data_IF_855442712112
#
_entry.id   IF_855442712112
#
_cell.length_a   1.000
_cell.length_b   1.000
_cell.length_c   1.000
_cell.angle_alpha   90.00
_cell.angle_beta   90.00
_cell.angle_gamma   90.00
#
_symmetry.space_group_name_H-M   'P 1'
#
loop_
_entity.id
_entity.type
_entity.pdbx_description
1 polymer ?
#
# COMPACT_ATOMS: atom_id res chain seq x y z
N UNK A 1 40.98 -28.61 -45.13
CA UNK A 1 39.61 -29.04 -44.82
C UNK A 1 38.87 -28.32 -45.87
N UNK A 2 37.57 -28.84 -46.02
CA UNK A 2 36.92 -28.77 -47.38
C UNK A 2 36.45 -27.53 -47.48
N UNK A 3 36.55 -26.76 -48.51
CA UNK A 3 35.02 -25.87 -49.08
C UNK A 3 33.94 -26.71 -49.48
N UNK A 4 32.52 -26.32 -49.45
CA UNK A 4 31.90 -25.76 -50.52
C UNK A 4 30.96 -24.46 -50.33
N UNK A 5 31.71 -23.70 -51.67
CA UNK A 5 30.79 -22.36 -51.72
C UNK A 5 29.28 -23.17 -52.07
N UNK A 6 27.98 -21.86 -51.57
CA UNK A 6 27.07 -22.14 -52.29
C UNK A 6 26.41 -20.96 -53.17
N UNK A 7 26.23 -20.82 -53.99
CA UNK A 7 26.05 -20.32 -55.18
C UNK A 7 24.54 -19.29 -55.05
N UNK A 8 24.66 -18.69 -55.58
CA UNK A 8 23.79 -17.37 -55.72
C UNK A 8 22.54 -18.27 -57.13
N UNK A 9 21.50 -17.80 -56.62
CA UNK A 9 20.04 -17.76 -57.62
C UNK A 9 19.38 -17.02 -57.16
N UNK A 10 19.33 -16.00 -57.88
CA UNK A 10 18.20 -15.06 -58.79
C UNK A 10 17.20 -15.76 -59.88
N UNK A 11 16.23 -15.54 -58.71
CA UNK A 11 15.06 -15.93 -59.48
C UNK A 11 13.97 -14.82 -59.38
N UNK A 12 14.33 -14.24 -60.35
CA UNK A 12 12.89 -13.47 -60.85
C UNK A 12 11.98 -14.45 -61.77
N UNK A 13 10.32 -13.85 -60.46
CA UNK A 13 9.48 -14.52 -61.16
C UNK A 13 8.37 -13.38 -60.75
N UNK A 14 8.50 -12.31 -62.33
CA UNK A 14 7.25 -11.60 -62.14
C UNK A 14 5.65 -12.94 -62.41
N UNK A 15 5.04 -12.74 -61.17
CA UNK A 15 3.96 -13.68 -61.32
C UNK A 15 2.73 -12.16 -61.05
N UNK A 16 2.08 -11.96 -62.23
CA UNK A 16 1.08 -11.26 -62.37
C UNK A 16 -0.28 -12.41 -62.02
N UNK A 17 -0.72 -12.35 -60.56
CA UNK A 17 -2.06 -12.89 -60.62
C UNK A 17 -3.55 -11.70 -60.25
N UNK A 18 -4.95 -11.88 -61.15
CA UNK A 18 -5.85 -11.13 -60.83
C UNK A 18 -6.08 -10.69 -59.81
N UNK A 19 -6.40 -9.57 -59.04
CA UNK A 19 -7.51 -9.45 -58.74
C UNK A 19 -8.92 -9.82 -58.30
N UNK A 20 -8.90 -10.69 -57.95
CA UNK A 20 -10.58 -11.51 -57.54
C UNK A 20 -11.25 -10.18 -56.14
N UNK A 21 -11.71 -9.05 -56.77
CA UNK A 21 -12.34 -8.70 -56.19
C UNK A 21 -13.09 -9.12 -55.61
N UNK A 22 -13.16 -9.73 -54.16
CA UNK A 22 -14.76 -11.01 -53.98
C UNK A 22 -15.12 -9.52 -53.05
N UNK A 23 -16.00 -8.57 -53.40
CA UNK A 23 -17.05 -7.83 -52.25
C UNK A 23 -18.18 -9.03 -52.30
N UNK A 24 -17.78 -9.73 -50.95
CA UNK A 24 -18.99 -9.85 -49.69
C UNK A 24 -19.55 -9.32 -49.19
N UNK A 25 -20.79 -8.43 -49.49
CA UNK A 25 -21.79 -8.07 -48.65
C UNK A 25 -22.56 -9.04 -47.83
N UNK A 26 -22.02 -9.20 -46.59
CA UNK A 26 -22.66 -9.64 -45.39
C UNK A 26 -24.08 -8.68 -45.20
N UNK A 27 -25.58 -10.06 -45.68
CA UNK A 27 -26.46 -9.62 -44.93
C UNK A 27 -26.79 -9.58 -43.79
N UNK A 28 -27.85 -8.93 -43.33
CA UNK A 28 -28.04 -8.73 -41.76
C UNK A 28 -28.79 -9.82 -41.36
N UNK A 29 -28.19 -10.70 -40.52
CA UNK A 29 -28.78 -11.86 -40.05
C UNK A 29 -29.03 -11.21 -38.92
N UNK A 30 -30.11 -10.90 -38.34
CA UNK A 30 -30.51 -10.40 -36.79
C UNK A 30 -30.89 -12.21 -36.26
N UNK A 31 -29.68 -12.20 -35.04
CA UNK A 31 -29.93 -12.71 -34.26
C UNK A 31 -30.09 -12.31 -32.73
N UNK A 32 -30.68 -12.45 -31.94
CA UNK A 32 -30.91 -11.57 -30.65
C UNK A 32 -29.58 -12.28 -29.54
N UNK A 33 -28.13 -12.07 -29.28
CA UNK A 33 -27.65 -12.33 -27.92
C UNK A 33 -26.51 -11.37 -28.06
N UNK A 34 -27.27 -10.59 -27.31
CA UNK A 34 -26.13 -9.12 -26.98
C UNK A 34 -24.78 -9.00 -27.25
N UNK A 35 -25.22 -8.53 -29.02
CA UNK A 35 -24.04 -8.63 -29.83
C UNK A 35 -23.19 -7.29 -29.68
N UNK A 36 -22.26 -7.79 -29.08
CA UNK A 36 -21.32 -6.60 -28.73
C UNK A 36 -20.77 -5.93 -29.79
N UNK A 37 -21.04 -4.58 -30.55
CA UNK A 37 -20.41 -4.07 -31.87
C UNK A 37 -18.66 -4.52 -32.33
N UNK A 38 -18.44 -5.17 -32.93
CA UNK A 38 -17.20 -4.75 -32.95
C UNK A 38 -16.85 -4.64 -34.68
N UNK A 39 -15.81 -4.66 -34.75
CA UNK A 39 -15.51 -4.02 -36.86
C UNK A 39 -14.84 -5.11 -37.37
N UNK A 40 -13.48 -5.72 -36.67
CA UNK A 40 -12.78 -7.09 -37.14
C UNK A 40 -12.24 -7.85 -35.88
N UNK A 41 -12.46 -8.95 -36.42
CA UNK A 41 -11.81 -9.80 -35.63
C UNK A 41 -10.31 -10.80 -36.02
N UNK A 42 -8.92 -11.32 -35.56
CA UNK A 42 -7.89 -11.71 -36.00
C UNK A 42 -8.07 -12.85 -34.60
N UNK A 43 -8.43 -13.96 -34.90
CA UNK A 43 -8.68 -15.17 -34.67
C UNK A 43 -7.28 -15.80 -34.14
N UNK A 44 -5.85 -15.41 -34.73
CA UNK A 44 -4.79 -15.56 -34.96
C UNK A 44 -3.90 -14.59 -34.81
N UNK A 45 -3.64 -13.53 -34.08
CA UNK A 45 -3.43 -12.08 -34.26
C UNK A 45 -1.51 -12.73 -33.87
N UNK A 46 -1.21 -13.45 -33.66
CA UNK A 46 0.50 -13.64 -33.91
C UNK A 46 0.77 -14.03 -35.94
N UNK A 47 0.17 -14.72 -36.36
CA UNK A 47 0.69 -15.32 -38.00
C UNK A 47 0.31 -14.03 -38.72
N UNK A 48 -0.72 -13.47 -38.24
CA UNK A 48 -1.45 -11.98 -39.45
C UNK A 48 -1.23 -10.88 -38.86
N UNK A 49 0.20 -10.86 -37.79
CA UNK A 49 0.45 -9.58 -37.09
C UNK A 49 0.95 -8.31 -38.27
N UNK A 50 1.51 -9.04 -39.09
CA UNK A 50 1.90 -8.19 -40.42
C UNK A 50 0.73 -7.35 -40.96
N UNK A 51 0.08 -8.03 -41.14
CA UNK A 51 -1.57 -7.38 -42.05
C UNK A 51 -2.72 -6.65 -40.79
N UNK A 52 -2.34 -7.23 -39.85
CA UNK A 52 -2.70 -6.37 -38.25
C UNK A 52 -2.20 -5.04 -38.54
N UNK A 53 -0.64 -4.93 -38.26
CA UNK A 53 -0.24 -3.80 -38.27
C UNK A 53 -0.69 -2.50 -39.90
N UNK A 54 -0.60 -3.29 -40.98
CA UNK A 54 -0.89 -2.45 -42.21
C UNK A 54 -2.28 -1.71 -41.54
N UNK A 55 -2.94 -2.70 -41.43
CA UNK A 55 -4.80 -2.34 -41.43
C UNK A 55 -4.91 -1.60 -40.49
N UNK A 56 -4.07 -1.21 -39.48
CA UNK A 56 -4.72 -0.55 -37.91
C UNK A 56 -3.51 0.34 -37.89
N UNK A 57 -2.85 1.08 -38.89
CA UNK A 57 -2.18 1.93 -39.26
C UNK A 57 -2.37 3.44 -38.79
N UNK A 58 -1.81 4.39 -37.93
CA UNK A 58 -2.71 5.67 -37.56
C UNK A 58 -3.94 5.32 -37.55
N UNK A 59 -4.38 4.29 -37.04
CA UNK A 59 -5.96 4.12 -36.11
C UNK A 59 -5.88 4.36 -35.16
N UNK A 60 -7.04 5.24 -34.07
CA UNK A 60 -6.81 5.23 -32.98
C UNK A 60 -8.23 4.62 -32.62
N UNK A 61 -8.47 3.68 -31.15
CA UNK A 61 -9.51 3.19 -30.83
C UNK A 61 -9.51 1.92 -29.71
N UNK A 62 -10.48 1.22 -29.54
CA UNK A 62 -10.64 0.44 -28.73
C UNK A 62 -10.78 -1.08 -29.33
N UNK A 63 -10.12 -1.99 -28.64
CA UNK A 63 -9.64 -3.28 -29.10
C UNK A 63 -9.56 -4.29 -27.53
N UNK A 64 -10.14 -5.65 -27.61
CA UNK A 64 -10.07 -6.52 -26.85
C UNK A 64 -9.43 -7.64 -27.16
N UNK A 65 -8.58 -8.16 -26.47
CA UNK A 65 -7.59 -9.85 -26.32
C UNK A 65 -8.52 -10.49 -25.77
N UNK A 66 -8.98 -11.53 -26.47
CA UNK A 66 -9.72 -12.86 -25.89
C UNK A 66 -8.70 -14.48 -25.82
N UNK A 67 -8.22 -14.32 -23.83
CA UNK A 67 -7.70 -15.56 -24.14
C UNK A 67 -8.78 -16.87 -24.49
N UNK A 68 -8.44 -17.44 -25.58
CA UNK A 68 -9.32 -18.95 -26.47
C UNK A 68 -9.34 -20.00 -25.34
N UNK A 69 -8.33 -20.07 -24.57
CA UNK A 69 -8.59 -21.07 -23.65
C UNK A 69 -9.49 -20.83 -22.35
N UNK A 70 -9.47 -19.92 -21.74
CA UNK A 70 -10.11 -19.72 -20.89
C UNK A 70 -11.16 -18.47 -21.30
N UNK A 71 -11.11 -18.16 -21.80
CA UNK A 71 -12.27 -16.96 -22.45
C UNK A 71 -12.47 -15.62 -21.44
N UNK A 72 -10.95 -15.60 -20.79
CA UNK A 72 -11.06 -14.18 -20.21
C UNK A 72 -10.38 -13.39 -20.73
N UNK A 73 -11.10 -12.33 -20.45
CA UNK A 73 -10.65 -10.85 -21.82
C UNK A 73 -9.75 -10.01 -21.18
N UNK A 74 -9.08 -8.95 -21.89
CA UNK A 74 -8.63 -7.53 -21.68
C UNK A 74 -9.21 -6.95 -22.82
N UNK A 75 -9.54 -5.47 -22.38
CA UNK A 75 -9.75 -4.44 -23.11
C UNK A 75 -8.49 -3.26 -22.80
N UNK A 76 -8.47 -2.63 -23.76
CA UNK A 76 -7.22 -1.76 -23.97
C UNK A 76 -7.86 -0.56 -25.33
N UNK A 77 -7.21 0.69 -24.60
CA UNK A 77 -7.82 1.81 -26.01
C UNK A 77 -6.11 2.20 -26.17
N UNK A 78 -5.92 2.37 -27.50
CA UNK A 78 -5.09 3.29 -27.74
C UNK A 78 -5.04 4.04 -28.85
N UNK A 79 -4.20 6.00 -28.97
CA UNK A 79 -4.18 6.42 -30.03
C UNK A 79 -3.20 6.29 -31.38
N UNK A 80 -2.94 4.90 -31.24
CA UNK A 80 -2.33 4.20 -32.53
C UNK A 80 -2.00 2.50 -32.53
N UNK A 81 -3.08 2.25 -32.49
CA UNK A 81 -3.39 0.81 -32.78
C UNK A 81 -2.13 0.00 -32.96
N UNK A 82 -2.11 -0.11 -34.30
CA UNK A 82 -0.87 -0.26 -34.86
C UNK A 82 0.38 -0.85 -33.86
N UNK A 83 1.13 0.73 -33.57
CA UNK A 83 2.29 0.44 -32.67
C UNK A 83 1.95 0.16 -31.44
N UNK A 84 0.44 -0.50 -31.26
CA UNK A 84 0.35 -0.40 -29.49
C UNK A 84 0.72 -2.40 -29.96
N UNK A 85 -0.19 -2.69 -30.85
CA UNK A 85 -0.23 -4.30 -31.24
C UNK A 85 1.15 -4.45 -31.34
N UNK A 86 2.31 -3.67 -32.30
CA UNK A 86 3.82 -4.15 -32.19
C UNK A 86 4.29 -4.15 -30.72
N UNK A 87 3.94 -3.36 -29.54
CA UNK A 87 3.76 -3.61 -28.25
C UNK A 87 3.78 -5.45 -27.84
N UNK A 88 2.62 -5.61 -28.09
CA UNK A 88 1.87 -6.83 -27.18
C UNK A 88 2.78 -7.91 -28.22
N UNK A 89 2.90 -8.15 -29.61
CA UNK A 89 4.18 -9.08 -29.63
C UNK A 89 5.62 -8.82 -29.95
N UNK A 90 5.76 -7.97 -28.88
CA UNK A 90 6.94 -7.93 -28.81
C UNK A 90 7.32 -8.75 -27.21
N UNK A 91 8.29 -9.95 -27.18
CA UNK A 91 8.58 -10.20 -26.06
C UNK A 91 9.59 -9.59 -25.39
N UNK A 92 10.59 -8.70 -25.70
CA UNK A 92 11.26 -7.89 -24.53
C UNK A 92 10.18 -6.82 -24.36
N UNK A 93 9.75 -6.29 -24.58
CA UNK A 93 8.04 -5.52 -24.23
C UNK A 93 7.52 -5.76 -23.36
N UNK A 94 7.52 -7.43 -23.56
CA UNK A 94 5.82 -7.65 -22.40
C UNK A 94 6.87 -7.95 -20.93
N UNK A 95 8.02 -8.30 -21.17
CA UNK A 95 8.78 -8.64 -20.26
C UNK A 95 8.88 -7.55 -19.34
N UNK A 96 9.67 -6.47 -20.04
CA UNK A 96 9.87 -4.95 -19.29
C UNK A 96 8.37 -4.31 -18.44
N UNK A 97 7.20 -5.25 -18.88
CA UNK A 97 5.88 -4.63 -18.71
C UNK A 97 4.94 -5.47 -17.81
N UNK A 98 5.59 -6.28 -17.32
CA UNK A 98 5.24 -7.82 -16.76
C UNK A 98 4.73 -7.71 -15.03
N UNK A 99 4.50 -6.08 -15.01
CA UNK A 99 3.80 -5.83 -14.00
C UNK A 99 1.84 -5.72 -14.32
N UNK A 100 1.83 -5.34 -15.88
CA UNK A 100 0.43 -5.33 -16.44
C UNK A 100 0.24 -6.92 -16.42
N UNK A 101 -1.43 -6.92 -16.06
CA UNK A 101 -1.92 -9.01 -16.21
C UNK A 101 -1.80 -9.51 -17.47
N UNK A 102 -2.34 -8.30 -18.60
CA UNK A 102 -2.38 -8.65 -19.93
C UNK A 102 -0.52 -9.40 -20.22
N UNK A 103 0.22 -8.89 -20.04
CA UNK A 103 1.88 -9.14 -20.11
C UNK A 103 1.80 -10.76 -19.92
N UNK A 104 1.46 -10.85 -18.73
CA UNK A 104 1.73 -11.92 -18.13
C UNK A 104 1.09 -13.16 -18.81
N UNK A 105 -0.40 -12.99 -19.04
CA UNK A 105 -1.08 -13.49 -20.00
C UNK A 105 -0.61 -14.15 -20.84
N UNK A 106 -0.21 -12.69 -21.92
CA UNK A 106 0.41 -13.32 -23.53
C UNK A 106 1.60 -14.27 -22.90
N UNK A 107 2.49 -14.45 -22.48
CA UNK A 107 3.52 -15.35 -21.54
C UNK A 107 3.22 -16.14 -21.22
N UNK A 108 2.47 -16.20 -20.37
CA UNK A 108 2.06 -17.91 -19.97
C UNK A 108 0.95 -18.80 -20.84
N UNK A 109 0.34 -17.72 -21.33
CA UNK A 109 -0.81 -18.99 -22.51
C UNK A 109 0.04 -19.11 -24.05
N UNK A 110 1.11 -18.18 -24.24
CA UNK A 110 1.19 -18.08 -25.88
C UNK A 110 0.16 -17.19 -26.70
N UNK A 111 0.97 -16.72 -27.76
CA UNK A 111 0.35 -15.54 -28.58
C UNK A 111 -0.30 -16.24 -29.38
N UNK A 112 -0.77 -17.47 -29.91
CA UNK A 112 -1.46 -17.96 -30.81
C UNK A 112 -3.14 -19.14 -29.92
N UNK A 113 -2.74 -18.37 -28.26
CA UNK A 113 -3.82 -18.67 -28.00
C UNK A 113 -4.76 -17.63 -27.19
N UNK A 114 -4.77 -16.51 -27.96
CA UNK A 114 -5.32 -15.51 -28.13
C UNK A 114 -5.72 -14.74 -29.05
N UNK A 115 -7.08 -14.49 -29.54
CA UNK A 115 -7.60 -13.54 -30.36
C UNK A 115 -7.40 -12.49 -30.16
N UNK A 116 -7.26 -11.10 -30.98
CA UNK A 116 -7.56 -9.53 -31.28
C UNK A 116 -8.56 -9.06 -31.64
N UNK A 117 -9.46 -8.38 -30.90
CA UNK A 117 -10.73 -8.05 -31.88
C UNK A 117 -10.79 -6.29 -31.57
N UNK A 118 -11.12 -5.81 -32.82
CA UNK A 118 -11.16 -3.85 -32.59
C UNK A 118 -12.31 -4.31 -32.32
N UNK A 119 -12.98 -3.47 -31.24
CA UNK A 119 -14.01 -3.20 -30.86
C UNK A 119 -14.80 -1.88 -31.51
N UNK A 120 -13.58 -0.43 -31.36
CA UNK A 120 -14.34 0.22 -31.91
C UNK A 120 -12.86 1.46 -32.85
N UNK A 121 -13.34 1.89 -33.65
CA UNK A 121 -12.38 3.37 -33.66
C UNK A 121 -13.13 4.54 -33.47
N UNK A 122 -11.85 5.09 -32.93
CA UNK A 122 -12.80 6.62 -32.34
C UNK A 122 -11.63 7.36 -31.96
N UNK A 123 -12.35 8.69 -32.31
CA UNK A 123 -11.42 10.10 -32.14
C UNK A 123 -10.95 10.02 -30.30
N UNK A 124 -9.69 10.76 -30.58
CA UNK A 124 -8.24 10.61 -29.61
C UNK A 124 -9.41 11.12 -28.16
N UNK A 125 -10.10 12.10 -28.06
CA UNK A 125 -11.07 12.86 -27.10
C UNK A 125 -11.99 11.83 -25.92
N UNK A 126 -12.40 10.74 -27.39
CA UNK A 126 -13.46 9.81 -26.70
C UNK A 126 -12.57 8.78 -26.39
N UNK A 127 -11.39 8.09 -26.54
CA UNK A 127 -10.43 6.80 -26.10
C UNK A 127 -11.11 6.55 -24.30
N UNK A 128 -11.41 7.43 -23.27
CA UNK A 128 -11.26 7.23 -22.39
C UNK A 128 -12.47 6.59 -21.90
N UNK A 129 -14.01 7.57 -22.75
CA UNK A 129 -15.10 7.44 -21.86
C UNK A 129 -15.31 6.21 -22.94
N UNK A 130 -14.99 5.96 -24.31
CA UNK A 130 -15.52 4.33 -24.39
C UNK A 130 -14.78 3.28 -24.43
N UNK A 131 -13.42 3.19 -23.48
CA UNK A 131 -13.01 2.27 -23.15
C UNK A 131 -13.70 2.01 -21.85
N UNK A 132 -14.37 2.93 -20.94
CA UNK A 132 -15.41 2.61 -19.95
C UNK A 132 -16.61 2.28 -20.00
N UNK A 133 -16.76 2.75 -21.57
CA UNK A 133 -18.19 1.96 -21.90
C UNK A 133 -18.19 0.25 -22.38
N UNK A 134 -17.06 0.09 -22.16
CA UNK A 134 -16.68 -0.93 -22.74
C UNK A 134 -16.42 -1.96 -21.03
N UNK A 135 -15.56 -1.34 -20.38
CA UNK A 135 -15.07 -2.12 -19.15
C UNK A 135 -16.86 -2.59 -18.36
N UNK A 136 -17.67 -1.55 -18.67
CA UNK A 136 -19.43 -1.53 -17.81
C UNK A 136 -19.79 -2.61 -18.44
N UNK A 137 -20.09 -2.65 -19.93
CA UNK A 137 -20.68 -4.02 -20.46
C UNK A 137 -20.02 -5.14 -20.14
N UNK A 138 -18.51 -5.49 -20.79
CA UNK A 138 -17.94 -6.80 -21.01
C UNK A 138 -17.06 -7.25 -19.46
N UNK A 139 -17.05 -6.17 -18.31
CA UNK A 139 -16.42 -6.34 -17.23
C UNK A 139 -15.17 -7.27 -17.65
N UNK A 140 -13.81 -6.89 -17.94
CA UNK A 140 -13.02 -7.49 -18.32
C UNK A 140 -11.91 -8.16 -17.24
N UNK A 141 -12.11 -9.84 -16.68
CA UNK A 141 -10.85 -9.65 -15.91
C UNK A 141 -9.46 -9.83 -16.04
N UNK A 142 -8.70 -9.25 -16.89
CA UNK A 142 -7.48 -8.82 -16.82
C UNK A 142 -6.82 -7.67 -16.85
N UNK A 143 -8.32 -7.17 -16.86
CA UNK A 143 -8.39 -5.23 -16.54
C UNK A 143 -8.37 -5.12 -14.75
N UNK A 144 -7.14 -5.15 -13.87
CA UNK A 144 -7.29 -4.64 -12.85
C UNK A 144 -8.14 -3.18 -11.91
N UNK A 145 -7.81 -1.80 -12.91
CA UNK A 145 -8.54 -1.10 -12.60
C UNK A 145 -9.93 -1.46 -13.09
N UNK A 146 -10.76 -0.67 -12.11
CA UNK A 146 -12.56 -0.68 -13.06
C UNK A 146 -12.76 0.52 -13.35
N UNK A 147 -12.25 1.15 -12.85
CA UNK A 147 -12.30 3.04 -13.69
C UNK A 147 -11.28 2.89 -14.89
N UNK A 148 -11.58 3.65 -16.46
CA UNK A 148 -10.58 3.67 -17.33
C UNK A 148 -9.63 4.56 -16.97
N UNK A 149 -8.49 4.47 -16.92
CA UNK A 149 -6.89 5.45 -16.58
C UNK A 149 -7.53 5.84 -15.05
N UNK A 150 -7.57 5.29 -14.55
CA UNK A 150 -7.86 5.94 -12.94
C UNK A 150 -7.33 4.94 -11.90
N UNK A 151 -6.58 4.55 -11.11
CA UNK A 151 -7.02 3.89 -9.97
C UNK A 151 -7.65 4.34 -8.54
N UNK A 152 -8.34 5.79 -8.79
CA UNK A 152 -9.35 5.99 -7.55
C UNK A 152 -10.22 4.70 -7.17
N UNK A 153 -10.87 4.58 -6.35
CA UNK A 153 -11.51 3.95 -5.48
C UNK A 153 -10.61 2.16 -5.41
N UNK A 154 -9.58 1.87 -6.12
CA UNK A 154 -9.15 0.74 -5.91
C UNK A 154 -8.51 0.06 -4.48
N UNK A 155 -8.90 -0.35 -4.05
CA UNK A 155 -7.98 -1.12 -3.07
C UNK A 155 -7.91 -1.80 -2.50
N UNK A 156 -6.64 -1.95 -2.21
CA UNK A 156 -5.43 -3.07 -1.99
C UNK A 156 -6.41 -4.48 -1.27
N UNK A 157 -5.78 -5.32 -1.38
CA UNK A 157 -6.29 -6.81 -0.59
C UNK A 157 -5.97 -6.38 1.14
N UNK A 158 -5.88 -7.14 2.08
CA UNK A 158 -5.95 -7.26 3.16
C UNK A 158 -4.35 -7.79 3.26
N UNK A 159 -4.15 -8.58 2.60
CA UNK A 159 -2.79 -10.08 2.61
C UNK A 159 -2.19 -8.65 2.08
N UNK A 160 -2.22 -8.01 0.70
CA UNK A 160 -1.12 -6.59 0.21
C UNK A 160 -0.85 -5.59 1.34
N UNK A 161 -2.06 -5.47 1.60
CA UNK A 161 -1.77 -4.23 3.12
C UNK A 161 -0.57 -4.68 3.84
N UNK A 162 -1.24 -5.89 4.45
CA UNK A 162 0.04 -6.70 5.49
C UNK A 162 1.24 -6.35 4.96
N UNK A 163 1.20 -7.36 3.55
CA UNK A 163 2.90 -7.32 3.03
C UNK A 163 3.62 -5.91 3.10
N UNK A 164 2.97 -4.49 2.46
CA UNK A 164 3.56 -3.19 2.80
C UNK A 164 3.32 -2.87 4.21
N UNK A 165 2.64 -3.37 4.94
CA UNK A 165 2.29 -2.57 6.26
C UNK A 165 4.03 -3.68 6.96
N UNK A 166 4.20 -4.61 6.85
CA UNK A 166 5.37 -5.69 7.25
C UNK A 166 7.20 -5.25 6.09
N UNK A 167 6.94 -4.66 4.95
CA UNK A 167 7.89 -4.27 4.80
C UNK A 167 8.28 -2.82 5.25
N UNK A 168 7.20 -1.69 5.52
CA UNK A 168 7.92 -0.92 5.95
C UNK A 168 8.20 -0.98 8.25
N UNK A 169 7.59 -1.69 8.37
CA UNK A 169 7.82 -1.41 9.84
C UNK A 169 9.50 -1.34 9.57
N UNK A 170 10.01 -0.88 10.68
CA UNK A 170 11.41 -0.64 11.41
C UNK A 170 12.25 0.10 10.22
N UNK A 171 11.68 0.96 8.69
CA UNK A 171 12.25 1.71 8.14
C UNK A 171 12.31 2.71 9.26
N UNK A 172 11.13 3.15 9.16
CA UNK A 172 10.86 4.81 10.03
C UNK A 172 11.51 5.12 11.45
N UNK A 173 12.57 3.91 11.46
CA UNK A 173 12.38 3.60 13.32
C UNK A 173 13.86 4.06 13.54
N UNK A 174 14.20 5.19 14.55
CA UNK A 174 15.44 5.47 15.38
C UNK A 174 16.20 5.64 14.14
N UNK A 175 17.74 4.98 13.44
CA UNK A 175 18.79 5.20 13.09
C UNK A 175 18.44 4.95 11.43
N UNK A 176 17.68 4.60 11.05
CA UNK A 176 17.10 3.62 9.75
C UNK A 176 16.15 5.43 9.22
N UNK A 177 15.36 5.83 10.53
CA UNK A 177 14.80 6.90 9.52
C UNK A 177 15.81 7.89 9.16
N UNK A 178 15.23 8.41 8.15
CA UNK A 178 15.61 9.65 7.11
C UNK A 178 15.41 10.75 7.49
N UNK A 179 14.88 10.92 8.61
CA UNK A 179 14.43 12.03 9.51
C UNK A 179 14.74 11.94 10.89
N UNK A 180 15.88 11.27 11.43
CA UNK A 180 16.69 11.52 12.79
C UNK A 180 17.27 12.17 13.03
N UNK A 181 17.38 13.15 13.82
CA UNK A 181 17.70 14.00 14.48
C UNK A 181 17.17 15.85 13.53
N UNK A 182 16.40 15.50 12.36
CA UNK A 182 16.15 16.49 11.80
C UNK A 182 14.92 16.66 12.81
N UNK A 183 14.96 18.37 13.20
CA UNK A 183 14.28 19.48 13.99
C UNK A 183 14.35 20.38 13.12
N UNK A 184 12.45 20.48 12.85
CA UNK A 184 12.03 21.75 12.13
C UNK A 184 12.89 23.24 12.44
N UNK A 185 12.80 23.82 12.05
CA UNK A 185 13.39 25.35 12.93
C UNK A 185 12.04 25.75 13.30
N UNK A 186 12.30 27.23 13.99
CA UNK A 186 11.00 27.86 15.07
C UNK A 186 10.45 28.42 14.30
N UNK A 187 10.62 28.95 12.95
CA UNK A 187 9.44 29.57 11.79
C UNK A 187 9.13 28.47 11.52
N UNK A 188 9.20 27.19 11.06
CA UNK A 188 8.23 26.08 10.35
C UNK A 188 7.46 25.06 11.78
N UNK A 189 7.81 25.52 12.64
CA UNK A 189 7.13 24.76 13.91
C UNK A 189 5.91 26.04 14.24
N UNK A 190 6.28 27.48 14.08
CA UNK A 190 5.64 28.55 14.13
C UNK A 190 4.23 28.28 12.83
N UNK A 191 4.69 28.42 11.61
CA UNK A 191 3.88 28.17 10.45
C UNK A 191 3.07 26.89 10.73
N UNK A 192 3.57 25.96 11.24
CA UNK A 192 2.76 24.58 11.48
C UNK A 192 1.66 24.69 12.71
N UNK A 193 1.94 25.65 13.27
CA UNK A 193 1.04 26.27 14.46
C UNK A 193 -0.05 26.47 13.80
N UNK A 194 -0.13 27.89 13.61
CA UNK A 194 -0.77 28.57 12.77
C UNK A 194 -1.67 28.11 11.44
N UNK A 195 -0.96 26.66 10.82
CA UNK A 195 -1.93 26.08 10.30
C UNK A 195 -2.90 25.21 10.75
N UNK A 196 -2.65 24.95 12.20
CA UNK A 196 -3.91 24.37 13.36
C UNK A 196 -4.42 25.36 14.01
N UNK A 197 -4.60 26.64 14.02
CA UNK A 197 -5.48 27.43 14.45
C UNK A 197 -6.38 27.49 13.88
N UNK A 198 -7.69 27.30 14.92
CA UNK A 198 -9.10 27.61 14.77
C UNK A 198 -9.47 27.07 13.11
N UNK A 199 -10.38 27.53 12.45
CA UNK A 199 -11.01 27.12 11.50
C UNK A 199 -10.21 26.25 9.90
N UNK A 200 -8.95 26.29 10.19
CA UNK A 200 -7.86 25.42 9.71
C UNK A 200 -7.67 23.83 9.89
N UNK A 201 -8.22 24.13 11.56
CA UNK A 201 -8.17 23.05 12.27
C UNK A 201 -9.26 21.77 11.51
N UNK A 202 -9.24 20.80 11.11
CA UNK A 202 -10.39 19.96 11.00
C UNK A 202 -11.55 19.42 12.23
N UNK A 203 -10.90 19.77 13.28
CA UNK A 203 -11.76 19.50 14.69
C UNK A 203 -12.13 21.01 15.29
N UNK A 204 -11.94 22.23 14.86
CA UNK A 204 -12.23 23.05 15.21
C UNK A 204 -14.09 23.38 15.13
N UNK A 205 -14.51 23.94 16.53
CA UNK A 205 -15.58 23.55 17.08
C UNK A 205 -16.50 22.28 16.61
N UNK A 206 -15.55 21.28 16.65
CA UNK A 206 -15.96 19.61 17.08
C UNK A 206 -15.73 19.40 18.04
N UNK A 207 -16.87 19.31 19.15
CA UNK A 207 -16.74 18.77 20.42
C UNK A 207 -16.74 17.12 20.03
N UNK A 208 -15.86 16.29 21.00
CA UNK A 208 -16.53 14.68 21.29
C UNK A 208 -17.29 14.16 22.10
N UNK A 209 -18.13 15.41 22.19
CA UNK A 209 -18.93 15.22 23.20
C UNK A 209 -20.88 14.57 22.76
N UNK A 210 -20.71 15.09 21.56
CA UNK A 210 -21.98 14.79 20.55
C UNK A 210 -22.44 13.17 20.47
N UNK A 211 -21.85 12.50 20.72
CA UNK A 211 -21.77 10.70 20.09
C UNK A 211 -21.45 9.89 21.61
N UNK A 212 -21.96 9.58 22.13
CA UNK A 212 -22.05 8.43 23.17
C UNK A 212 -21.60 7.14 22.69
N UNK A 213 -21.57 7.11 21.76
CA UNK A 213 -21.30 5.96 20.81
C UNK A 213 -19.66 6.18 20.49
N UNK A 214 -18.94 7.20 20.06
CA UNK A 214 -17.57 7.73 19.86
C UNK A 214 -16.80 7.51 21.17
N UNK A 215 -17.53 8.20 22.14
CA UNK A 215 -16.85 8.20 23.83
C UNK A 215 -16.36 7.11 23.83
N UNK A 216 -17.83 5.86 23.87
CA UNK A 216 -17.83 4.64 24.25
C UNK A 216 -16.55 3.92 23.39
N UNK A 217 -16.40 4.17 21.90
CA UNK A 217 -15.18 3.46 21.42
C UNK A 217 -13.51 3.61 21.69
N UNK A 218 -13.55 5.51 22.10
CA UNK A 218 -12.31 6.12 22.53
C UNK A 218 -11.85 5.46 24.10
N UNK A 219 -12.71 4.93 25.15
CA UNK A 219 -12.57 4.13 26.14
C UNK A 219 -12.42 3.17 25.91
N UNK A 220 -12.69 2.04 25.04
CA UNK A 220 -12.48 0.53 24.61
C UNK A 220 -10.92 0.36 24.37
N UNK A 221 -11.13 1.53 23.31
CA UNK A 221 -9.44 1.34 22.68
C UNK A 221 -8.21 2.18 23.86
N UNK A 222 -8.96 2.57 24.65
CA UNK A 222 -7.90 3.52 25.91
C UNK A 222 -7.51 1.98 26.91
N UNK A 223 -8.49 1.04 27.12
CA UNK A 223 -8.42 0.48 28.26
C UNK A 223 -6.97 -0.72 28.08
N UNK A 224 -7.12 -0.89 26.98
CA UNK A 224 -5.62 -1.65 26.66
C UNK A 224 -4.51 -1.38 26.86
N UNK A 225 -4.52 0.08 26.98
CA UNK A 225 -3.15 0.74 26.98
C UNK A 225 -2.47 0.72 28.24
N UNK A 226 -2.02 -0.94 28.63
CA UNK A 226 -0.92 -0.51 29.58
C UNK A 226 0.96 -0.03 29.43
N UNK A 227 1.43 0.80 30.34
CA UNK A 227 2.49 1.59 30.19
C UNK A 227 3.28 -0.51 30.36
N UNK A 228 4.45 -0.27 29.76
CA UNK A 228 5.41 -1.55 30.12
C UNK A 228 6.13 -0.87 31.66
N UNK A 229 6.80 -1.98 32.16
CA UNK A 229 7.62 -1.31 33.31
C UNK A 229 8.75 -0.63 33.69
N UNK A 230 9.42 -0.16 32.30
CA UNK A 230 10.11 0.21 31.87
C UNK A 230 10.04 2.02 31.85
N UNK A 231 8.72 1.82 31.19
CA UNK A 231 8.09 3.47 31.27
C UNK A 231 7.60 3.74 32.33
N UNK A 232 6.78 2.78 32.69
CA UNK A 232 6.37 3.27 34.67
C UNK A 232 7.57 3.70 35.41
N UNK A 233 8.65 3.12 34.89
CA UNK A 233 10.07 3.29 36.21
C UNK A 233 10.73 4.89 35.67
N UNK A 234 10.79 5.02 34.41
CA UNK A 234 11.00 6.28 33.47
C UNK A 234 9.80 7.54 34.06
N UNK A 235 8.65 7.47 34.57
CA UNK A 235 7.87 8.45 35.18
C UNK A 235 8.23 8.19 35.76
N UNK A 236 8.01 7.86 36.94
CA UNK A 236 8.27 7.73 38.46
C UNK A 236 9.69 8.09 38.96
N UNK A 237 10.99 8.02 37.72
CA UNK A 237 12.16 8.79 38.36
C UNK A 237 11.95 10.34 38.43
N UNK A 238 10.91 10.83 37.09
CA UNK A 238 10.71 12.38 36.89
C UNK A 238 9.98 12.52 37.89
N UNK A 239 8.74 12.38 38.19
CA UNK A 239 7.80 12.71 38.57
C UNK A 239 7.09 12.54 40.14
N UNK A 240 7.97 11.03 40.16
CA UNK A 240 7.80 9.99 41.61
C UNK A 240 8.09 10.72 42.38
N UNK A 241 7.78 10.23 43.97
CA UNK A 241 8.27 10.96 45.54
C UNK A 241 8.83 9.67 46.02
N UNK A 242 10.42 10.14 45.83
CA UNK A 242 11.24 8.70 46.41
C UNK A 242 11.35 8.65 47.92
N UNK A 243 11.54 7.28 48.12
CA UNK A 243 11.51 6.75 49.86
C UNK A 243 12.83 6.57 49.88
N UNK A 244 13.58 6.99 50.67
CA UNK A 244 14.96 6.48 51.31
C UNK A 244 14.15 5.62 52.62
N UNK A 245 15.21 4.30 53.09
CA UNK A 245 14.82 3.60 54.05
C UNK A 245 16.45 3.18 54.60
N UNK A 246 16.20 3.73 56.13
CA UNK A 246 16.82 3.45 57.10
C UNK A 246 16.90 2.67 58.33
N UNK A 247 17.75 1.81 58.66
CA UNK A 247 17.58 0.80 59.76
C UNK A 247 18.68 1.27 60.85
N UNK A 248 17.90 1.06 62.02
CA UNK A 248 18.20 1.20 63.46
C UNK A 248 19.50 0.13 63.78
N UNK A 249 20.90 0.97 63.53
CA UNK A 249 22.01 0.03 64.15
C UNK A 249 22.60 0.35 65.65
N UNK A 250 22.34 -1.02 66.42
CA UNK A 250 22.95 -1.08 68.09
C UNK A 250 23.53 0.19 68.21
N UNK A 251 24.71 0.54 67.76
CA UNK A 251 25.69 1.61 68.51
C UNK A 251 25.59 2.66 67.49
N UNK A 252 24.77 3.11 66.78
CA UNK A 252 25.23 4.66 65.96
C UNK A 252 24.31 4.91 64.99
N UNK A 253 23.48 4.69 65.27
CA UNK A 253 22.10 5.43 65.08
C UNK A 253 21.38 5.03 63.49
N UNK A 254 20.45 5.63 62.65
CA UNK A 254 19.98 5.28 61.37
C UNK A 254 21.20 5.00 60.20
N UNK A 255 21.04 3.62 59.54
CA UNK A 255 21.98 3.87 58.05
C UNK A 255 21.07 3.19 56.93
N UNK A 256 20.93 4.18 55.77
CA UNK A 256 20.21 4.14 54.92
C UNK A 256 20.51 2.30 54.36
N UNK A 257 19.11 1.96 54.28
CA UNK A 257 19.51 0.48 53.49
C UNK A 257 19.06 0.32 52.23
N UNK A 258 18.44 1.67 51.54
CA UNK A 258 18.30 1.19 50.05
C UNK A 258 17.12 2.65 49.78
N UNK A 259 17.26 3.26 48.33
CA UNK A 259 16.56 4.16 47.80
C UNK A 259 15.38 3.56 47.08
N UNK A 260 14.20 4.25 46.91
CA UNK A 260 13.29 3.75 46.00
C UNK A 260 12.77 4.98 45.72
N UNK A 261 12.22 4.93 43.84
CA UNK A 261 11.72 6.21 43.54
C UNK A 261 10.10 6.07 43.52
N UNK A 262 9.62 5.10 44.81
CA UNK A 262 8.13 5.19 44.57
C UNK A 262 7.74 4.10 46.26
N UNK A 263 7.01 5.31 47.58
CA UNK A 263 6.46 3.91 48.36
C UNK A 263 6.19 2.61 47.99
N UNK A 264 5.25 2.42 46.90
CA UNK A 264 4.85 1.22 46.81
C UNK A 264 6.24 0.13 45.79
N UNK A 265 7.53 0.62 45.54
CA UNK A 265 8.73 -0.21 45.84
C UNK A 265 8.95 -0.22 46.86
N UNK A 266 9.52 0.81 47.38
CA UNK A 266 10.05 0.00 48.92
C UNK A 266 9.14 -0.62 49.66
N UNK A 267 7.75 -0.39 49.19
CA UNK A 267 6.62 -1.52 49.95
C UNK A 267 7.29 -2.84 49.81
N UNK A 268 7.11 -3.26 48.54
CA UNK A 268 7.82 -4.56 48.33
C UNK A 268 8.72 -4.80 48.38
N UNK A 269 10.02 -4.16 48.90
CA UNK A 269 11.39 -4.58 49.28
C UNK A 269 11.23 -5.27 50.75
N UNK A 270 10.51 -4.32 51.27
CA UNK A 270 10.05 -4.73 53.05
C UNK A 270 8.97 -5.57 53.02
N UNK A 271 8.50 -6.21 52.36
CA UNK A 271 6.97 -6.78 52.20
C UNK A 271 5.99 -6.08 53.04
N UNK A 272 5.87 -4.74 52.66
CA UNK A 272 4.57 -3.75 53.44
C UNK A 272 4.02 -2.43 52.60
N UNK A 273 2.96 -2.44 53.20
CA UNK A 273 2.06 -1.49 52.05
C UNK A 273 2.73 -0.25 51.72
N UNK A 274 2.48 0.00 50.49
CA UNK A 274 3.13 1.77 50.10
C UNK A 274 2.39 2.77 51.50
N UNK A 275 1.38 2.82 51.47
CA UNK A 275 0.25 3.55 52.30
C UNK A 275 1.18 3.53 53.87
N UNK A 276 1.82 2.39 54.41
CA UNK A 276 2.36 2.22 55.57
C UNK A 276 3.63 2.93 55.59
N UNK A 277 4.52 2.53 54.82
CA UNK A 277 5.41 4.22 54.30
C UNK A 277 5.46 5.38 53.98
N UNK A 278 4.14 5.58 53.55
CA UNK A 278 3.73 7.00 53.28
C UNK A 278 3.53 7.23 54.78
N UNK A 279 2.56 6.64 55.25
CA UNK A 279 1.80 7.25 56.83
C UNK A 279 3.53 7.08 57.71
N UNK A 280 3.85 6.45 58.16
CA UNK A 280 5.37 6.36 58.77
C UNK A 280 6.44 7.34 58.37
N UNK A 281 6.66 7.29 56.84
CA UNK A 281 7.57 8.89 56.09
C UNK A 281 6.93 10.32 56.49
N UNK A 282 5.31 10.47 57.27
CA UNK A 282 4.84 11.35 56.91
C UNK A 282 4.47 11.55 58.86
N UNK A 283 4.55 10.78 58.96
CA UNK A 283 4.55 11.28 61.09
C UNK A 283 6.09 11.14 61.67
N UNK A 284 6.98 11.06 60.50
CA UNK A 284 8.16 10.52 61.22
C UNK A 284 8.61 10.00 62.44
N UNK A 285 7.58 8.90 62.68
CA UNK A 285 7.54 7.89 63.66
C UNK A 285 8.79 6.40 63.21
N UNK A 286 9.22 5.77 64.19
CA UNK A 286 10.16 4.43 63.30
C UNK A 286 9.02 3.18 63.75
N UNK A 287 9.10 2.67 62.26
CA UNK A 287 8.01 1.32 62.29
C UNK A 287 8.89 0.27 62.70
N UNK A 288 8.28 -0.30 63.65
CA UNK A 288 8.03 -1.40 64.43
C UNK A 288 9.87 -1.44 65.48
N UNK A 289 10.09 -0.26 65.51
CA UNK A 289 11.48 0.31 66.42
C UNK A 289 12.67 0.25 65.30
N UNK A 290 12.58 -0.55 64.21
CA UNK A 290 13.81 -1.02 62.95
C UNK A 290 14.10 -0.10 62.17
N UNK A 291 12.71 0.85 61.04
CA UNK A 291 12.93 1.42 59.96
C UNK A 291 12.68 2.42 60.40
N UNK A 292 13.53 3.43 59.30
CA UNK A 292 13.11 5.11 59.88
C UNK A 292 12.42 4.99 58.19
N UNK A 293 11.71 6.40 57.41
CA UNK A 293 11.54 6.72 56.17
C UNK A 293 11.93 8.19 55.96
N UNK A 294 12.16 8.49 55.08
CA UNK A 294 12.47 9.66 54.73
C UNK A 294 12.00 9.95 53.20
N UNK A 295 11.38 11.24 52.42
CA UNK A 295 11.44 11.85 51.24
C UNK A 295 12.87 12.52 50.94
N UNK A 296 13.88 12.93 51.62
CA UNK A 296 14.96 13.46 51.11
C UNK A 296 16.10 12.42 52.29
N UNK A 297 17.43 11.94 51.27
CA UNK A 297 18.48 11.89 51.98
C UNK A 297 19.22 12.34 52.86
N UNK A 298 19.05 11.79 54.30
CA UNK A 298 19.55 12.48 55.32
C UNK A 298 21.08 12.10 55.05
N UNK A 299 21.85 13.24 55.05
CA UNK A 299 22.88 13.15 55.06
C UNK A 299 23.60 13.49 56.69
N UNK A 300 23.94 13.27 57.20
CA UNK A 300 24.81 12.86 58.29
C UNK A 300 25.80 14.11 58.42
N UNK A 301 25.94 15.25 58.77
CA UNK A 301 27.28 15.83 59.06
C UNK A 301 28.14 15.36 60.52
#
# INVERSE_FOLDING_TARGET
REVPIQKCYKYNKFSIYNYNIIRTYSTLSKNTSNNVPYIKVYENAFDIRKDIYKENLDKSGIYMFTNKLTNDIYIGQSINLANRFKNYFNLSYLKHKYSLVISRALIKYGFSNFSLTILEYCEISDLVTREQYYFDILKPKYNTLKIARSSLNHKHTKETKMKISNSLKGIYVKEKSALLGLTASDEIKALMSINKLKENNPLFDKTHKESESTIDLMKQKASGRINTEVTKLKMSLVRGNPIYIYEKCSSEGFKLIGSFVSARRAGKFLEISGSTIIRYRNSGEIYKDRYKFSSQLIIKN
#
